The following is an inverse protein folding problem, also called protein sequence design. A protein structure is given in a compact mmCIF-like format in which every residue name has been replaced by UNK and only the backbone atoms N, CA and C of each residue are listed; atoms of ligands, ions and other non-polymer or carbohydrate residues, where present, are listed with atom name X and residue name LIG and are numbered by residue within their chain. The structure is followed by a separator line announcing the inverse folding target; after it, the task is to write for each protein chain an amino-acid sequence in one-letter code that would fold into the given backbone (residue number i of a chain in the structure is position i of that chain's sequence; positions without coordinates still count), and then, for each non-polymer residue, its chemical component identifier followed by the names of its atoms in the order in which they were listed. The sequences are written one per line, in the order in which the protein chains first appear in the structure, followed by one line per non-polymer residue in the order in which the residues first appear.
data_IF_777777570795
#
_entry.id   IF_777777570795
#
_cell.length_a   1.000
_cell.length_b   1.000
_cell.length_c   1.000
_cell.angle_alpha   90.00
_cell.angle_beta   90.00
_cell.angle_gamma   90.00
#
_symmetry.space_group_name_H-M   'P 1'
#
loop_
_entity.id
_entity.type
_entity.pdbx_description
1 polymer ?
#
# COMPACT_ATOMS: atom_id res chain seq x y z
N UNK A 1 30.87 13.66 -13.26
CA UNK A 1 30.90 14.11 -11.83
C UNK A 1 29.92 13.39 -10.65
N UNK A 2 28.09 13.73 -11.36
CA UNK A 2 26.90 13.57 -10.02
C UNK A 2 26.83 12.59 -9.96
N UNK A 3 26.76 11.18 -10.89
CA UNK A 3 27.09 10.09 -10.97
C UNK A 3 28.31 9.14 -10.27
N UNK A 4 29.39 9.62 -10.40
CA UNK A 4 30.48 9.27 -9.53
C UNK A 4 29.84 9.52 -7.82
N UNK A 5 29.61 10.42 -7.42
CA UNK A 5 29.20 10.99 -6.16
C UNK A 5 28.04 9.97 -5.25
N UNK A 6 26.58 10.01 -6.13
CA UNK A 6 25.70 8.81 -6.26
C UNK A 6 26.15 7.69 -5.65
N UNK A 7 27.00 7.21 -6.65
CA UNK A 7 27.98 5.94 -6.35
C UNK A 7 28.59 5.56 -5.39
N UNK A 8 29.41 6.65 -5.07
CA UNK A 8 29.94 6.51 -3.39
C UNK A 8 29.40 6.28 -2.68
N UNK A 9 28.31 6.94 -2.17
CA UNK A 9 27.56 7.10 -1.30
C UNK A 9 26.73 5.46 -1.24
N UNK A 10 26.42 5.42 -2.27
CA UNK A 10 25.40 3.84 -3.00
C UNK A 10 26.73 2.74 -2.13
N UNK A 11 28.04 2.58 -2.58
CA UNK A 11 28.59 1.91 -2.32
C UNK A 11 29.08 1.85 -0.93
N UNK A 12 29.13 2.66 -0.05
CA UNK A 12 28.99 2.18 1.43
C UNK A 12 27.92 1.72 1.68
N UNK A 13 27.15 1.96 1.21
CA UNK A 13 25.64 0.50 1.63
C UNK A 13 25.95 -0.62 1.57
N UNK A 14 26.32 -0.47 -0.29
CA UNK A 14 26.52 -1.83 -0.73
C UNK A 14 27.61 -2.83 0.26
N UNK A 15 28.59 -2.22 0.73
CA UNK A 15 29.70 -2.65 1.70
C UNK A 15 29.08 -3.36 2.70
N UNK A 16 27.96 -2.72 3.35
CA UNK A 16 27.24 -2.97 4.48
C UNK A 16 26.02 -3.98 4.49
N UNK A 17 25.68 -4.36 2.77
CA UNK A 17 24.63 -4.98 2.94
C UNK A 17 24.32 -6.28 2.83
N UNK A 18 23.51 -6.40 3.34
CA UNK A 18 23.44 -8.03 3.68
C UNK A 18 22.34 -9.08 2.41
N UNK A 19 23.57 -9.85 1.90
CA UNK A 19 22.94 -11.25 1.27
C UNK A 19 21.51 -11.96 1.93
N UNK A 20 20.60 -11.99 0.99
CA UNK A 20 19.42 -12.17 1.41
C UNK A 20 19.46 -13.85 2.08
N UNK A 21 19.17 -14.75 2.94
CA UNK A 21 19.06 -16.08 2.84
C UNK A 21 18.24 -16.54 2.16
N UNK A 22 18.94 -17.56 1.48
CA UNK A 22 17.84 -18.72 0.48
C UNK A 22 16.51 -18.77 1.31
N UNK A 23 15.56 -18.33 0.72
CA UNK A 23 14.11 -18.05 0.98
C UNK A 23 13.84 -19.84 0.40
N UNK A 24 12.65 -20.18 1.56
CA UNK A 24 11.95 -21.27 1.11
C UNK A 24 10.46 -21.74 0.93
N UNK A 25 9.37 -22.04 0.43
CA UNK A 25 7.51 -22.01 0.76
C UNK A 25 7.46 -23.29 1.06
N UNK A 26 6.93 -23.53 1.53
CA UNK A 26 5.90 -24.93 2.18
C UNK A 26 5.06 -24.54 1.40
N UNK A 27 3.86 -25.13 1.20
CA UNK A 27 2.22 -24.68 1.06
C UNK A 27 1.61 -25.89 1.38
N UNK A 28 0.62 -25.94 2.07
CA UNK A 28 -0.41 -26.74 2.76
C UNK A 28 -1.88 -26.04 2.29
N UNK A 29 -2.12 -26.33 0.98
CA UNK A 29 -3.37 -26.39 -0.27
C UNK A 29 -4.41 -27.45 0.11
N UNK A 30 -5.59 -26.58 0.76
CA UNK A 30 -6.92 -27.76 0.71
C UNK A 30 -8.18 -27.22 -0.21
N UNK A 31 -8.86 -27.88 -0.55
CA UNK A 31 -10.06 -27.54 -1.23
C UNK A 31 -11.19 -28.13 -0.86
N UNK A 32 -12.03 -27.90 -0.18
CA UNK A 32 -13.49 -28.16 0.79
C UNK A 32 -12.91 -28.95 1.96
N UNK A 33 -11.90 -28.91 2.51
CA UNK A 33 -11.58 -29.35 3.67
C UNK A 33 -10.29 -30.75 3.24
N UNK A 34 -10.50 -30.85 1.68
CA UNK A 34 -9.51 -32.21 1.34
C UNK A 34 -7.95 -31.76 0.86
N UNK A 35 -7.30 -32.18 1.42
CA UNK A 35 -5.36 -31.78 0.89
C UNK A 35 -4.81 -32.32 0.43
N UNK A 36 -4.45 -31.35 -1.06
CA UNK A 36 -4.03 -31.41 -2.26
C UNK A 36 -2.73 -31.22 -2.09
N UNK A 37 -2.22 -32.31 -2.87
CA UNK A 37 -0.51 -32.40 -2.78
C UNK A 37 0.25 -31.33 -3.68
N UNK A 38 1.10 -30.76 -3.05
CA UNK A 38 1.49 -29.55 -4.40
C UNK A 38 3.16 -30.39 -4.43
N UNK A 39 3.31 -30.10 -5.44
CA UNK A 39 4.60 -30.57 -5.79
C UNK A 39 6.08 -29.52 -5.96
N UNK A 40 5.57 -28.29 -5.83
CA UNK A 40 6.24 -27.16 -5.97
C UNK A 40 5.31 -25.87 -6.11
N UNK A 41 5.84 -24.87 -5.27
CA UNK A 41 5.82 -23.36 -5.34
C UNK A 41 6.65 -22.89 -6.89
N UNK A 42 6.25 -22.76 -8.25
CA UNK A 42 6.77 -22.10 -9.05
C UNK A 42 7.05 -20.32 -8.37
N UNK A 43 6.08 -19.41 -8.81
CA UNK A 43 6.16 -18.55 -8.63
C UNK A 43 5.15 -17.85 -7.27
N UNK A 44 5.49 -16.76 -6.40
CA UNK A 44 4.64 -16.11 -5.91
C UNK A 44 4.54 -14.19 -6.43
N UNK A 45 3.52 -13.75 -6.15
CA UNK A 45 3.64 -12.40 -6.57
C UNK A 45 2.44 -11.64 -5.65
N UNK A 46 3.39 -10.79 -5.04
CA UNK A 46 2.11 -10.24 -4.24
C UNK A 46 2.13 -8.69 -4.44
N UNK A 47 0.87 -8.04 -5.00
CA UNK A 47 0.57 -6.56 -5.19
C UNK A 47 -0.33 -6.40 -4.51
N UNK A 48 0.28 -4.82 -4.11
CA UNK A 48 -0.17 -4.27 -3.08
C UNK A 48 -0.36 -2.90 -3.48
N UNK A 49 -1.54 -1.94 -4.11
CA UNK A 49 -1.17 -0.83 -4.34
C UNK A 49 -2.02 0.41 -2.63
N UNK A 50 -1.28 0.53 -1.73
CA UNK A 50 -1.65 1.02 -0.66
C UNK A 50 -2.66 1.74 -0.67
N UNK A 51 -2.78 2.69 -2.08
CA UNK A 51 -3.51 4.18 -1.52
C UNK A 51 -5.15 3.25 -2.28
N UNK A 52 -5.14 2.59 -2.83
CA UNK A 52 -6.05 1.87 -3.78
C UNK A 52 -7.30 0.65 -3.34
N UNK A 53 -6.22 -0.08 -2.83
CA UNK A 53 -6.66 -1.94 -2.36
C UNK A 53 -6.57 -1.32 -1.21
N UNK A 54 -7.31 -2.25 -0.07
CA UNK A 54 -7.33 -2.64 1.19
C UNK A 54 -6.29 -3.61 1.88
N UNK A 55 -5.71 -4.52 0.85
CA UNK A 55 -4.66 -5.28 1.34
C UNK A 55 -4.09 -6.00 0.21
N UNK A 56 -3.37 -7.06 0.53
CA UNK A 56 -2.36 -7.80 -0.65
C UNK A 56 -3.09 -8.62 -1.44
N UNK A 57 -3.59 -8.60 -2.43
CA UNK A 57 -3.39 -9.64 -3.49
C UNK A 57 -2.40 -10.55 -3.85
N UNK A 58 -2.42 -11.56 -3.93
CA UNK A 58 -1.84 -13.02 -4.20
C UNK A 58 -1.85 -13.87 -4.98
N UNK A 59 -0.78 -13.71 -6.53
CA UNK A 59 -0.57 -14.47 -7.86
C UNK A 59 0.08 -15.27 -7.06
N UNK A 60 -0.23 -16.99 -6.65
CA UNK A 60 0.43 -18.12 -6.60
C UNK A 60 0.09 -18.71 -7.97
N UNK A 61 1.20 -19.05 -8.35
CA UNK A 61 1.64 -20.30 -9.36
C UNK A 61 2.34 -21.77 -8.62
N UNK A 62 1.64 -23.17 -8.89
CA UNK A 62 1.48 -24.19 -7.96
C UNK A 62 2.20 -25.48 -9.66
N UNK A 63 2.87 -26.17 -8.73
CA UNK A 63 3.02 -27.69 -9.86
C UNK A 63 2.57 -28.21 -8.58
N UNK A 64 1.46 -28.89 -9.44
CA UNK A 64 0.36 -30.17 -8.64
C UNK A 64 0.27 -31.76 -9.92
N UNK A 65 0.19 -32.68 -9.22
CA UNK A 65 -0.09 -33.85 -9.97
C UNK A 65 -1.04 -33.75 -10.89
N UNK A 66 -1.21 -34.31 -11.97
CA UNK A 66 -2.78 -34.08 -13.20
C UNK A 66 -3.74 -34.32 -13.00
N UNK A 67 -3.94 -35.42 -11.72
CA UNK A 67 -5.09 -35.93 -10.89
C UNK A 67 -5.77 -35.44 -10.21
N UNK A 68 -5.13 -34.22 -9.10
CA UNK A 68 -5.51 -33.42 -8.34
C UNK A 68 -5.79 -31.77 -8.87
N UNK A 69 -5.53 -31.99 -10.46
CA UNK A 69 -5.90 -31.01 -10.88
C UNK A 69 -7.64 -30.53 -11.49
N UNK A 70 -8.20 -31.54 -11.62
CA UNK A 70 -9.46 -31.16 -11.68
C UNK A 70 -9.86 -31.24 -10.21
N UNK A 71 -9.31 -31.02 -9.50
CA UNK A 71 -10.10 -31.08 -7.91
C UNK A 71 -10.25 -29.90 -7.33
N UNK A 72 -8.53 -28.89 -7.68
CA UNK A 72 -8.68 -27.51 -7.98
C UNK A 72 -9.44 -26.68 -8.85
N UNK A 73 -9.55 -27.24 -10.35
CA UNK A 73 -10.48 -25.93 -11.23
C UNK A 73 -11.90 -25.89 -11.30
N UNK A 74 -12.51 -27.04 -10.98
CA UNK A 74 -14.10 -27.46 -11.14
C UNK A 74 -14.41 -27.65 -9.68
N UNK A 75 -13.86 -28.47 -8.65
CA UNK A 75 -14.56 -28.91 -7.45
C UNK A 75 -14.26 -27.69 -6.03
N UNK A 76 -13.56 -26.64 -6.61
CA UNK A 76 -13.06 -25.91 -5.50
C UNK A 76 -14.30 -24.35 -5.41
N UNK A 77 -15.24 -24.36 -6.47
CA UNK A 77 -16.15 -23.13 -5.86
C UNK A 77 -15.66 -21.93 -5.46
N UNK A 78 -14.87 -21.78 -5.24
CA UNK A 78 -14.50 -20.75 -4.10
C UNK A 78 -14.18 -20.65 -2.79
N UNK A 79 -13.72 -21.91 -2.38
CA UNK A 79 -13.30 -22.61 -0.92
C UNK A 79 -11.89 -22.86 -1.09
N UNK A 80 -11.24 -22.20 -1.17
CA UNK A 80 -9.72 -22.60 -1.56
C UNK A 80 -9.44 -22.39 -0.56
N UNK A 81 -8.53 -23.12 0.59
CA UNK A 81 -7.32 -22.13 1.51
C UNK A 81 -6.21 -22.66 1.27
N UNK A 82 -5.39 -21.52 1.68
CA UNK A 82 -3.86 -21.99 1.06
C UNK A 82 -3.36 -21.89 2.86
N UNK A 83 -2.32 -22.45 3.20
CA UNK A 83 -1.73 -22.25 4.51
C UNK A 83 -0.42 -22.11 3.84
N UNK A 84 0.59 -20.86 3.79
CA UNK A 84 1.85 -20.46 3.46
C UNK A 84 2.51 -20.47 4.10
N UNK A 85 4.00 -21.04 4.45
CA UNK A 85 4.89 -21.57 4.96
C UNK A 85 6.65 -20.85 4.53
N UNK A 86 6.21 -19.65 5.09
CA UNK A 86 7.97 -19.29 4.73
C UNK A 86 9.19 -19.61 5.50
N UNK A 87 10.71 -20.20 4.74
CA UNK A 87 11.03 -20.98 5.34
C UNK A 87 12.48 -20.33 5.42
N UNK A 88 13.37 -20.14 6.42
CA UNK A 88 14.69 -20.27 6.23
C UNK A 88 15.32 -21.28 7.06
N UNK A 89 15.94 -21.93 6.05
CA UNK A 89 16.37 -23.16 6.14
C UNK A 89 15.56 -24.21 7.04
N UNK A 90 15.80 -24.44 8.23
CA UNK A 90 14.93 -25.24 8.61
C UNK A 90 13.81 -24.51 9.64
N UNK A 91 14.15 -23.79 10.08
CA UNK A 91 13.08 -22.57 11.07
C UNK A 91 11.97 -21.67 9.84
N UNK A 92 10.65 -22.17 10.38
CA UNK A 92 9.94 -21.53 9.86
C UNK A 92 9.81 -20.36 10.37
N UNK A 93 9.85 -19.04 9.45
CA UNK A 93 9.72 -17.82 9.45
C UNK A 93 8.30 -16.96 9.53
N UNK A 94 7.61 -17.53 8.72
CA UNK A 94 6.44 -16.71 8.67
C UNK A 94 5.23 -18.05 8.34
N UNK A 95 3.68 -17.97 8.88
CA UNK A 95 2.67 -18.57 8.41
C UNK A 95 1.77 -17.71 8.29
N UNK A 96 1.15 -17.64 6.61
CA UNK A 96 0.14 -17.03 6.46
C UNK A 96 -1.08 -18.00 5.81
N UNK A 97 -1.82 -16.96 6.32
CA UNK A 97 -3.22 -18.20 5.72
C UNK A 97 -4.24 -17.22 4.90
N UNK A 98 -4.14 -17.45 3.46
CA UNK A 98 -5.17 -17.20 2.39
C UNK A 98 -6.33 -18.28 2.14
N UNK A 99 -7.25 -17.27 1.68
CA UNK A 99 -8.35 -17.60 0.96
C UNK A 99 -8.40 -17.05 -0.93
N UNK A 100 -8.77 -18.27 -1.60
CA UNK A 100 -9.02 -17.59 -3.16
C UNK A 100 -9.93 -18.54 -3.82
N UNK A 101 -9.49 -18.06 -5.38
CA UNK A 101 -9.89 -18.52 -6.17
C UNK A 101 -8.82 -18.95 -7.27
N UNK A 102 -9.44 -19.98 -8.03
CA UNK A 102 -8.15 -20.54 -8.79
C UNK A 102 -8.53 -20.10 -10.76
N UNK A 103 -7.21 -19.08 -10.72
CA UNK A 103 -7.29 -18.39 -11.85
C UNK A 103 -7.34 -19.86 -13.62
N UNK A 104 -8.34 -19.49 -13.90
CA UNK A 104 -8.20 -21.03 -14.73
C UNK A 104 -9.18 -20.25 -15.89
N UNK A 105 -8.51 -20.30 -17.39
CA UNK A 105 -9.15 -19.79 -18.77
C UNK A 105 -9.61 -21.06 -19.42
N UNK A 106 -9.67 -22.45 -18.51
CA UNK A 106 -10.48 -23.69 -19.43
C UNK A 106 -11.14 -24.28 -18.33
N UNK A 107 -12.31 -25.05 -19.17
CA UNK A 107 -13.13 -25.84 -18.82
C UNK A 107 -12.84 -26.78 -18.71
N UNK A 108 -12.18 -27.81 -17.53
CA UNK A 108 -12.07 -28.80 -17.58
C UNK A 108 -13.11 -30.06 -17.36
N UNK A 109 -13.61 -29.47 -17.13
CA UNK A 109 -15.55 -30.51 -17.35
C UNK A 109 -16.08 -30.55 -18.53
N UNK A 110 -15.57 -29.66 -18.95
CA UNK A 110 -15.45 -29.62 -20.92
C UNK A 110 -14.91 -29.65 -21.65
N UNK A 111 -13.54 -30.78 -21.34
CA UNK A 111 -13.13 -31.18 -21.80
C UNK A 111 -12.94 -32.64 -21.78
N UNK A 112 -12.78 -33.05 -22.73
CA UNK A 112 -12.92 -34.81 -22.68
C UNK A 112 -11.78 -35.39 -22.51
N UNK A 113 -12.01 -36.48 -21.35
CA UNK A 113 -10.85 -36.88 -20.76
C UNK A 113 -10.02 -37.34 -21.75
N UNK A 114 -8.30 -37.41 -21.40
CA UNK A 114 -7.52 -38.51 -22.55
C UNK A 114 -7.45 -39.89 -22.05
N UNK A 115 -7.67 -40.53 -23.03
CA UNK A 115 -7.04 -41.97 -22.69
C UNK A 115 -6.64 -42.51 -21.68
N UNK A 116 -5.46 -41.76 -21.01
CA UNK A 116 -4.40 -42.57 -20.03
C UNK A 116 -4.29 -41.68 -18.96
N UNK A 117 -5.90 -41.55 -18.61
CA UNK A 117 -6.02 -40.64 -16.69
C UNK A 117 -5.09 -41.42 -16.04
N UNK A 118 -5.24 -43.11 -16.02
CA UNK A 118 -4.12 -43.89 -14.74
C UNK A 118 -2.72 -43.51 -15.34
N UNK A 119 -2.20 -43.00 -16.32
CA UNK A 119 -1.16 -43.09 -16.21
C UNK A 119 -0.52 -41.44 -16.36
N UNK A 120 -1.25 -40.61 -16.29
CA UNK A 120 -1.30 -39.01 -16.33
C UNK A 120 -0.36 -38.15 -15.50
N UNK A 121 -0.14 -38.91 -14.14
CA UNK A 121 0.13 -38.43 -12.95
C UNK A 121 2.05 -38.91 -13.45
N UNK A 122 1.74 -40.00 -13.60
CA UNK A 122 3.55 -40.59 -14.05
C UNK A 122 3.93 -39.41 -15.22
N UNK A 123 3.36 -39.04 -16.18
CA UNK A 123 3.52 -38.61 -17.86
C UNK A 123 3.45 -37.27 -17.46
N UNK A 124 2.80 -36.80 -16.25
CA UNK A 124 2.21 -34.78 -16.76
C UNK A 124 2.07 -34.47 -15.71
N UNK A 125 2.73 -32.85 -15.24
CA UNK A 125 2.66 -32.27 -13.80
C UNK A 125 1.52 -30.97 -14.54
N UNK A 126 0.69 -30.45 -13.99
CA UNK A 126 -0.21 -29.59 -14.08
C UNK A 126 -0.07 -28.31 -13.47
N UNK A 127 -0.29 -26.64 -14.29
CA UNK A 127 0.54 -25.68 -13.60
C UNK A 127 -0.98 -24.83 -13.34
N UNK A 128 -0.92 -24.77 -12.17
CA UNK A 128 -2.12 -23.91 -11.70
C UNK A 128 -2.00 -22.90 -11.20
N UNK A 129 -2.37 -21.68 -11.52
CA UNK A 129 -2.75 -19.90 -10.77
C UNK A 129 -3.60 -20.04 -9.71
N UNK A 130 -3.26 -19.65 -8.57
CA UNK A 130 -4.18 -19.11 -7.48
C UNK A 130 -4.27 -17.85 -7.66
N UNK A 131 -5.48 -16.87 -7.22
CA UNK A 131 -5.70 -15.23 -6.86
C UNK A 131 -6.02 -16.07 -5.59
N UNK A 132 -5.20 -14.91 -3.84
CA UNK A 132 -5.45 -15.10 -3.24
C UNK A 132 -5.21 -13.98 -2.53
N UNK A 133 -6.06 -13.85 -1.44
CA UNK A 133 -6.25 -13.08 -0.37
C UNK A 133 -6.02 -13.62 0.79
N UNK A 134 -5.98 -12.49 2.00
CA UNK A 134 -5.84 -13.06 3.59
C UNK A 134 -7.06 -13.70 4.01
N UNK A 135 -7.11 -14.39 4.92
CA UNK A 135 -8.34 -15.32 5.19
C UNK A 135 -9.26 -13.94 6.00
N UNK A 136 -8.59 -13.01 6.45
CA UNK A 136 -9.43 -12.23 7.46
C UNK A 136 -9.87 -11.22 6.71
N UNK A 137 -9.46 -10.93 5.67
CA UNK A 137 -9.87 -10.09 4.13
C UNK A 137 -11.17 -10.70 3.66
N UNK A 138 -11.45 -12.04 3.28
CA UNK A 138 -11.90 -13.23 2.58
C UNK A 138 -13.11 -12.50 3.06
N UNK A 139 -13.34 -12.58 4.11
CA UNK A 139 -15.32 -12.15 5.30
C UNK A 139 -15.29 -10.82 5.47
N UNK A 140 -14.51 -9.94 5.20
CA UNK A 140 -15.01 -8.58 5.57
C UNK A 140 -15.33 -8.11 4.68
N UNK A 141 -14.80 -8.35 3.27
CA UNK A 141 -15.51 -8.05 1.97
C UNK A 141 -17.11 -8.05 1.32
N UNK A 142 -17.68 -8.78 2.58
CA UNK A 142 -19.76 -9.18 2.84
C UNK A 142 -19.85 -8.14 4.00
N UNK A 143 -19.11 -7.76 4.76
CA UNK A 143 -19.08 -7.16 6.01
C UNK A 143 -19.93 -5.74 5.79
N UNK A 144 -20.94 -5.32 6.02
CA UNK A 144 -21.85 -3.89 6.33
C UNK A 144 -21.34 -3.37 7.75
N UNK A 145 -21.19 -1.88 7.93
CA UNK A 145 -21.11 -1.17 8.89
C UNK A 145 -21.77 -0.12 8.75
N UNK A 146 -22.41 0.14 10.48
CA UNK A 146 -23.25 1.32 10.45
C UNK A 146 -23.53 1.64 11.86
N UNK A 147 -23.78 2.73 12.25
CA UNK A 147 -24.00 3.19 13.14
C UNK A 147 -23.84 4.95 13.72
N UNK A 148 -24.43 5.22 14.70
CA UNK A 148 -24.16 6.46 15.63
C UNK A 148 -22.97 6.62 16.97
N UNK A 149 -21.94 7.13 16.51
CA UNK A 149 -21.01 7.40 17.28
C UNK A 149 -21.24 8.78 18.09
N UNK A 150 -21.21 8.90 19.00
CA UNK A 150 -21.25 9.98 19.68
C UNK A 150 -19.76 10.70 20.78
N UNK A 151 -19.95 12.14 20.71
CA UNK A 151 -19.03 12.90 21.29
C UNK A 151 -17.14 12.40 20.72
N UNK A 152 -17.35 12.05 19.58
CA UNK A 152 -15.86 11.14 19.21
C UNK A 152 -15.35 11.60 17.75
N UNK A 153 -14.25 11.68 17.35
CA UNK A 153 -13.78 12.13 16.61
C UNK A 153 -13.63 10.79 14.96
N UNK A 154 -13.23 11.16 13.52
CA UNK A 154 -13.23 10.58 12.82
C UNK A 154 -12.09 9.05 12.77
N UNK A 155 -11.10 9.42 13.51
CA UNK A 155 -9.70 8.89 13.15
C UNK A 155 -10.03 7.78 14.64
N UNK A 156 -10.67 8.67 16.03
CA UNK A 156 -11.05 7.31 16.75
C UNK A 156 -12.18 6.55 16.29
N UNK A 157 -13.37 6.65 15.37
CA UNK A 157 -14.39 5.77 14.88
C UNK A 157 -13.69 4.88 13.91
N UNK A 158 -12.87 5.59 12.63
CA UNK A 158 -12.12 4.56 12.07
C UNK A 158 -11.27 3.57 12.83
N UNK A 159 -10.46 3.56 14.02
CA UNK A 159 -10.04 2.76 14.68
C UNK A 159 -10.74 1.69 15.21
N UNK A 160 -12.11 1.74 15.66
CA UNK A 160 -12.65 1.23 16.38
C UNK A 160 -13.23 0.21 15.45
N UNK A 161 -13.55 0.66 14.42
CA UNK A 161 -13.88 -0.32 13.57
C UNK A 161 -12.90 -1.34 12.89
N UNK A 162 -11.97 -0.84 13.10
CA UNK A 162 -10.46 -1.85 12.55
C UNK A 162 -10.15 -2.53 13.63
N UNK A 163 -10.44 -2.32 15.09
CA UNK A 163 -10.28 -2.72 16.25
C UNK A 163 -11.26 -4.21 16.19
N UNK A 164 -12.70 -3.45 15.76
CA UNK A 164 -13.98 -5.08 15.80
C UNK A 164 -13.83 -6.01 14.89
N UNK A 165 -12.44 -6.19 13.61
CA UNK A 165 -12.02 -7.49 13.34
C UNK A 165 -10.65 -7.64 14.14
N UNK A 166 -10.31 -7.84 15.01
CA UNK A 166 -9.29 -7.88 15.70
C UNK A 166 -9.75 -9.48 16.19
N UNK A 167 -8.99 -10.55 16.73
CA UNK A 167 -9.43 -11.69 17.34
C UNK A 167 -9.71 -11.39 18.96
N UNK A 168 -10.63 -11.89 19.72
CA UNK A 168 -10.02 -11.86 21.21
C UNK A 168 -9.16 -12.46 21.85
N UNK A 169 -8.66 -11.82 22.61
CA UNK A 169 -7.74 -12.59 23.33
C UNK A 169 -5.96 -12.90 22.63
N UNK A 170 -5.33 -14.01 22.83
CA UNK A 170 -3.91 -13.40 22.28
C UNK A 170 -4.18 -13.90 20.58
N UNK A 171 -3.35 -13.01 19.64
CA UNK A 171 -3.89 -13.87 18.24
C UNK A 171 -2.86 -14.60 18.35
N UNK A 172 -3.21 -15.62 17.01
CA UNK A 172 -2.65 -16.93 16.76
C UNK A 172 -1.68 -16.99 15.56
N UNK A 173 -0.83 -17.10 15.40
CA UNK A 173 -0.44 -17.53 14.09
C UNK A 173 -1.26 -17.57 12.91
N UNK A 174 -0.94 -16.11 12.01
CA UNK A 174 -1.84 -16.15 10.58
C UNK A 174 -2.82 -15.33 11.15
N UNK A 175 -3.51 -14.94 12.34
CA UNK A 175 -4.47 -13.80 12.28
C UNK A 175 -3.87 -12.74 12.45
N UNK A 176 -4.69 -11.73 12.46
CA UNK A 176 -4.75 -10.02 13.07
C UNK A 176 -4.23 -9.84 14.56
N UNK A 177 -2.91 -9.05 14.33
CA UNK A 177 -2.41 -9.02 15.53
C UNK A 177 -2.41 -7.36 16.42
N UNK A 178 -2.46 -6.40 15.37
CA UNK A 178 -2.74 -5.06 15.86
C UNK A 178 -3.16 -3.88 14.47
N UNK A 179 -3.40 -2.69 14.90
CA UNK A 179 -3.80 -1.80 14.56
C UNK A 179 -2.19 -0.66 14.93
N UNK A 180 -1.59 -0.17 13.65
CA UNK A 180 -0.76 0.85 13.43
C UNK A 180 -1.03 1.89 12.73
N UNK A 181 -1.33 3.14 13.33
CA UNK A 181 -2.17 4.37 12.77
C UNK A 181 -1.19 5.87 13.03
N UNK A 182 -1.32 6.99 12.20
CA UNK A 182 -0.67 8.29 11.99
C UNK A 182 -1.45 8.78 13.15
N UNK A 183 -0.85 9.83 13.74
CA UNK A 183 -1.64 10.65 14.60
C UNK A 183 -1.74 11.77 13.92
N UNK A 184 -2.57 12.99 13.86
CA UNK A 184 -3.04 13.75 13.24
C UNK A 184 -3.92 15.06 14.24
N UNK A 185 -4.11 16.12 14.52
CA UNK A 185 -4.84 16.64 15.46
C UNK A 185 -6.50 16.31 14.75
N UNK A 186 -7.69 16.32 15.81
CA UNK A 186 -8.76 15.83 15.18
C UNK A 186 -10.10 16.94 15.55
N UNK A 187 -10.76 17.01 14.67
CA UNK A 187 -11.67 17.37 15.39
C UNK A 187 -13.15 16.74 16.11
N UNK A 188 -13.33 16.36 17.15
CA UNK A 188 -14.67 16.16 17.75
C UNK A 188 -15.94 16.34 17.21
N UNK A 189 -16.71 15.35 16.98
CA UNK A 189 -17.87 15.99 16.42
C UNK A 189 -19.07 15.43 17.50
N UNK A 190 -20.08 15.97 18.02
CA UNK A 190 -21.59 15.29 18.98
C UNK A 190 -21.49 14.24 18.36
N UNK A 191 -21.79 14.18 16.86
CA UNK A 191 -22.64 12.55 16.44
C UNK A 191 -22.21 12.38 15.00
N UNK A 192 -21.51 11.43 14.55
CA UNK A 192 -20.42 10.78 14.13
C UNK A 192 -21.83 9.25 13.26
N UNK A 193 -22.68 10.25 12.16
CA UNK A 193 -23.63 9.21 11.71
C UNK A 193 -22.90 8.09 10.73
N UNK A 194 -22.76 6.86 10.44
CA UNK A 194 -22.39 6.23 9.45
C UNK A 194 -23.57 5.44 9.07
N UNK A 195 -24.44 5.49 7.76
CA UNK A 195 -25.37 5.19 7.06
C UNK A 195 -25.87 3.13 7.32
N UNK A 196 -26.45 2.89 8.00
CA UNK A 196 -26.66 1.28 7.97
C UNK A 196 -26.20 1.09 6.33
N UNK A 197 -25.71 -0.59 6.28
CA UNK A 197 -25.39 -0.87 5.01
C UNK A 197 -24.24 -0.32 4.40
N UNK A 198 -24.02 0.61 5.13
CA UNK A 198 -22.41 1.15 4.55
C UNK A 198 -21.15 -0.32 4.48
N UNK A 199 -20.26 -0.20 3.47
CA UNK A 199 -19.77 -1.76 2.48
C UNK A 199 -18.21 -1.16 3.81
N UNK A 200 -17.51 -2.17 4.31
CA UNK A 200 -16.64 -1.73 5.09
C UNK A 200 -15.82 -1.48 4.37
N UNK A 201 -15.41 -1.95 3.28
CA UNK A 201 -14.40 -1.13 1.93
C UNK A 201 -14.46 -0.02 1.89
N UNK A 202 -15.83 1.01 2.07
CA UNK A 202 -16.14 2.32 1.76
C UNK A 202 -16.01 3.26 2.58
N UNK A 203 -16.78 2.52 3.45
CA UNK A 203 -16.53 3.65 5.18
C UNK A 203 -15.44 3.99 5.37
N UNK A 204 -14.52 4.00 5.01
CA UNK A 204 -13.36 4.58 5.48
C UNK A 204 -13.38 6.14 4.29
N UNK A 205 -13.23 5.92 3.38
CA UNK A 205 -13.10 7.17 2.42
C UNK A 205 -14.62 7.57 2.55
N UNK A 206 -15.71 6.91 3.07
CA UNK A 206 -16.86 8.03 3.71
C UNK A 206 -16.38 9.09 4.85
N UNK A 207 -15.78 8.21 5.35
CA UNK A 207 -15.30 9.16 6.97
C UNK A 207 -14.30 10.07 7.23
N UNK A 208 -13.14 10.07 5.63
CA UNK A 208 -12.42 10.79 5.06
C UNK A 208 -13.09 12.01 4.10
N UNK A 209 -13.98 11.88 3.39
CA UNK A 209 -14.85 12.73 2.26
C UNK A 209 -15.82 13.43 3.89
N UNK A 210 -16.84 13.01 4.64
CA UNK A 210 -17.76 13.55 5.87
C UNK A 210 -16.84 14.12 6.54
N UNK A 211 -16.05 13.94 7.66
CA UNK A 211 -15.61 14.24 8.86
C UNK A 211 -13.99 14.44 8.78
N UNK A 212 -13.64 14.21 7.63
CA UNK A 212 -12.12 14.74 7.24
C UNK A 212 -11.38 13.93 8.57
N UNK A 213 -10.58 12.65 8.40
CA UNK A 213 -9.72 11.96 9.18
C UNK A 213 -8.33 12.76 9.52
N UNK A 214 -7.93 12.46 7.94
CA UNK A 214 -6.33 13.24 7.63
C UNK A 214 -6.31 14.36 6.69
N UNK A 215 -5.58 15.41 7.09
CA UNK A 215 -5.24 16.36 5.48
C UNK A 215 -5.04 15.88 4.56
N UNK A 216 -3.81 15.06 4.79
CA UNK A 216 -3.00 14.11 3.39
C UNK A 216 -3.00 12.90 2.82
N UNK A 217 -4.44 12.59 2.99
CA UNK A 217 -5.00 11.64 2.43
C UNK A 217 -5.00 10.52 3.52
N UNK A 218 -6.38 9.35 3.31
CA UNK A 218 -6.36 8.27 4.22
C UNK A 218 -6.05 7.00 3.68
N UNK A 219 -5.42 6.68 3.92
CA UNK A 219 -4.93 4.84 3.71
C UNK A 219 -5.45 4.10 4.71
N UNK A 220 -6.21 3.19 3.68
CA UNK A 220 -6.20 1.82 4.68
C UNK A 220 -5.45 0.66 4.20
N UNK A 221 -4.78 0.06 4.91
CA UNK A 221 -4.43 -1.37 4.28
C UNK A 221 -3.64 -2.06 5.33
N UNK A 222 -4.27 -3.44 5.24
CA UNK A 222 -3.84 -4.94 5.77
C UNK A 222 -2.59 -5.39 5.40
N UNK A 223 -1.77 -5.47 6.03
CA UNK A 223 0.04 -5.48 5.68
C UNK A 223 0.33 -6.67 6.97
N UNK A 224 0.40 -7.80 6.14
CA UNK A 224 1.31 -8.58 6.98
C UNK A 224 0.51 -9.00 8.62
N UNK A 225 -0.71 -8.90 8.82
CA UNK A 225 -1.60 -9.42 9.49
C UNK A 225 -1.78 -8.10 10.78
N UNK A 226 -1.35 -6.81 9.98
CA UNK A 226 -1.52 -6.03 10.74
C UNK A 226 -2.82 -4.88 9.65
N UNK A 227 -3.50 -4.04 10.67
CA UNK A 227 -3.91 -2.74 9.97
C UNK A 227 -2.65 -1.43 9.82
N UNK A 228 -2.70 -1.34 9.31
CA UNK A 228 -2.36 0.32 8.64
C UNK A 228 -3.53 0.95 8.26
N UNK A 229 -3.46 2.56 9.53
CA UNK A 229 -4.15 3.63 8.95
C UNK A 229 -3.49 4.90 8.64
N UNK A 230 -2.77 5.29 7.82
CA UNK A 230 -2.02 5.97 7.72
C UNK A 230 -2.63 7.20 6.64
N UNK A 231 -1.39 8.20 6.53
CA UNK A 231 -1.61 9.44 5.57
C UNK A 231 -0.48 9.20 4.33
N UNK A 232 -1.17 9.11 3.32
CA UNK A 232 -0.57 8.37 1.62
C UNK A 232 0.49 9.94 1.00
N UNK A 233 -0.17 11.00 1.79
CA UNK A 233 0.39 11.88 0.89
C UNK A 233 1.48 13.07 1.59
N UNK A 234 1.88 12.40 2.37
CA UNK A 234 3.01 13.23 3.02
C UNK A 234 4.47 13.11 3.08
N UNK A 235 5.06 14.30 2.36
CA UNK A 235 6.50 14.31 2.01
C UNK A 235 7.22 14.73 3.81
N UNK A 236 6.35 15.43 4.69
CA UNK A 236 7.11 15.75 5.63
C UNK A 236 7.35 15.10 6.75
N UNK A 237 6.84 13.64 6.40
CA UNK A 237 6.55 12.49 7.33
C UNK A 237 8.35 11.97 7.48
N UNK A 238 9.10 11.94 6.39
CA UNK A 238 10.03 11.28 7.00
C UNK A 238 11.55 12.23 8.24
N UNK A 239 10.93 13.59 8.07
CA UNK A 239 11.81 14.21 9.42
C UNK A 239 11.33 14.17 10.71
N UNK A 240 9.85 13.87 10.16
CA UNK A 240 8.97 14.48 11.80
C UNK A 240 8.26 12.68 12.28
N UNK A 241 8.73 12.01 11.31
CA UNK A 241 9.11 10.37 12.53
C UNK A 241 9.79 9.78 12.93
N UNK A 242 9.54 9.07 14.39
CA UNK A 242 10.05 7.98 14.65
C UNK A 242 10.09 6.58 14.57
N UNK A 243 9.25 6.53 13.50
CA UNK A 243 8.95 5.19 13.04
C UNK A 243 9.72 4.69 11.60
N UNK A 244 10.12 3.43 11.63
CA UNK A 244 11.45 3.03 10.40
C UNK A 244 11.17 3.84 9.37
N UNK A 245 12.20 4.46 8.92
CA UNK A 245 12.56 5.35 7.31
C UNK A 245 13.30 4.18 6.43
N UNK A 246 12.80 4.73 4.97
CA UNK A 246 13.26 4.48 3.79
C UNK A 246 13.99 5.35 2.92
N UNK A 247 15.13 4.70 3.19
CA UNK A 247 16.12 5.51 1.79
C UNK A 247 16.12 4.97 0.55
N UNK A 248 16.36 5.38 -0.73
CA UNK A 248 16.33 4.96 -1.53
C UNK A 248 17.39 5.52 -2.73
N UNK A 249 18.96 4.75 -3.32
CA UNK A 249 19.51 5.44 -3.97
C UNK A 249 19.35 4.65 -5.26
N UNK A 250 18.37 5.20 -6.12
CA UNK A 250 18.23 4.48 -8.00
C UNK A 250 19.45 4.76 -8.29
N UNK A 251 20.19 4.06 -8.80
CA UNK A 251 21.59 3.97 -9.27
C UNK A 251 20.94 3.59 -10.95
N UNK A 252 21.91 4.08 -11.81
CA UNK A 252 21.52 3.14 -13.79
C UNK A 252 21.70 1.49 -13.25
N UNK A 253 20.75 1.25 -14.39
CA UNK A 253 20.16 -0.13 -14.77
C UNK A 253 20.87 -0.88 -14.62
N UNK A 254 22.26 -0.26 -15.39
CA UNK A 254 23.63 -1.63 -15.68
C UNK A 254 24.20 -1.85 -14.52
N UNK A 255 24.50 -1.04 -13.62
CA UNK A 255 24.63 -0.97 -12.12
C UNK A 255 23.98 -1.74 -11.53
N UNK A 256 22.78 -1.40 -11.41
CA UNK A 256 22.09 -1.83 -10.07
C UNK A 256 21.58 -3.69 -10.22
N UNK A 257 21.46 -3.83 -12.17
CA UNK A 257 21.51 -5.47 -12.12
C UNK A 257 22.54 -6.28 -11.74
N UNK A 258 23.83 -5.92 -11.16
CA UNK A 258 25.09 -6.79 -10.91
C UNK A 258 25.11 -6.95 -9.53
N UNK A 259 24.73 -6.08 -8.77
CA UNK A 259 24.58 -5.92 -7.49
C UNK A 259 23.90 -7.13 -6.39
N UNK A 260 24.27 -7.95 -6.00
CA UNK A 260 23.98 -9.26 -5.13
C UNK A 260 23.55 -8.99 -3.85
N UNK A 261 23.84 -7.90 -3.39
CA UNK A 261 23.39 -7.34 -2.24
C UNK A 261 22.86 -5.86 -2.16
N UNK A 262 21.33 -5.79 -1.63
CA UNK A 262 20.79 -4.20 -2.04
C UNK A 262 20.14 -3.70 -0.81
N UNK A 263 20.03 -4.13 -0.07
CA UNK A 263 19.52 -4.06 1.55
C UNK A 263 20.71 -3.66 2.55
N UNK A 264 20.35 -2.53 2.87
CA UNK A 264 21.54 -2.14 4.70
C UNK A 264 20.60 -1.55 5.80
N UNK A 265 20.15 -2.15 6.86
CA UNK A 265 20.04 -1.79 7.73
C UNK A 265 20.81 -1.45 8.86
N UNK A 266 20.35 0.07 9.22
CA UNK A 266 21.36 0.66 10.19
C UNK A 266 20.27 1.48 11.09
N UNK A 267 19.48 0.62 12.27
CA UNK A 267 18.78 1.10 13.36
C UNK A 267 17.54 1.51 12.87
N UNK A 268 17.20 2.26 12.69
CA UNK A 268 15.55 2.25 12.08
C UNK A 268 15.46 3.24 10.63
N UNK A 269 16.68 2.77 10.15
CA UNK A 269 17.05 3.46 8.57
C UNK A 269 16.96 2.07 7.80
N UNK A 270 15.86 2.01 6.88
CA UNK A 270 16.24 0.90 5.85
C UNK A 270 16.87 1.76 4.33
N UNK A 271 17.74 1.52 3.70
CA UNK A 271 18.78 2.12 3.01
C UNK A 271 18.23 0.79 1.93
N UNK A 272 18.32 1.48 0.43
CA UNK A 272 17.47 0.38 -0.74
C UNK A 272 18.57 1.07 -1.72
N UNK A 273 19.44 -0.06 -2.18
CA UNK A 273 19.84 0.31 -3.49
C UNK A 273 18.51 -0.38 -4.68
N UNK A 274 18.34 0.60 -5.28
CA UNK A 274 17.60 0.15 -6.51
C UNK A 274 18.34 0.46 -7.69
N UNK A 275 17.51 0.04 -8.95
CA UNK A 275 17.85 0.49 -9.96
C UNK A 275 16.74 -0.20 -10.99
N UNK A 276 16.82 0.30 -12.47
CA UNK A 276 15.74 -0.24 -13.60
C UNK A 276 15.26 0.99 -14.14
N UNK A 277 14.46 0.50 -14.99
CA UNK A 277 13.10 1.29 -15.74
C UNK A 277 12.69 2.04 -14.97
N UNK A 278 13.05 3.71 -14.64
CA UNK A 278 11.99 4.55 -13.51
C UNK A 278 10.84 5.26 -14.66
N UNK A 279 9.85 4.65 -13.92
CA UNK A 279 8.78 6.07 -14.81
C UNK A 279 8.32 6.37 -14.00
N UNK A 280 7.76 7.65 -14.30
CA UNK A 280 7.12 8.90 -13.47
C UNK A 280 6.46 9.06 -14.73
N UNK A 281 4.99 8.79 -13.19
CA UNK A 281 3.41 9.28 -14.09
C UNK A 281 3.39 10.96 -13.16
N UNK A 282 3.85 12.16 -13.95
CA UNK A 282 3.05 13.36 -13.67
C UNK A 282 2.51 14.10 -14.40
N UNK A 283 0.99 13.72 -13.26
CA UNK A 283 -0.48 14.54 -13.70
C UNK A 283 -0.51 15.83 -12.87
N UNK A 284 0.73 16.46 -12.44
CA UNK A 284 0.32 17.67 -11.88
C UNK A 284 0.17 18.65 -12.57
N UNK A 285 0.66 18.58 -13.72
CA UNK A 285 0.04 19.93 -14.37
C UNK A 285 -1.41 19.77 -15.09
N UNK A 286 -1.77 18.85 -15.20
CA UNK A 286 -2.60 18.62 -15.78
C UNK A 286 -4.02 18.35 -14.58
N UNK A 287 -3.47 17.76 -13.15
CA UNK A 287 -4.16 18.33 -12.09
C UNK A 287 -4.47 19.83 -11.60
N UNK A 288 -3.29 20.84 -11.66
CA UNK A 288 -3.26 22.33 -11.39
C UNK A 288 -3.90 22.85 -12.74
N UNK A 289 -4.36 22.51 -13.75
CA UNK A 289 -5.08 23.35 -15.11
C UNK A 289 -6.46 22.70 -14.73
N UNK A 290 -7.06 21.62 -14.26
CA UNK A 290 -8.42 21.02 -14.49
C UNK A 290 -8.85 21.40 -12.53
N UNK A 291 -8.23 21.08 -11.93
CA UNK A 291 -8.65 21.00 -10.74
C UNK A 291 -8.31 22.40 -9.72
N UNK A 292 -7.22 23.11 -10.11
CA UNK A 292 -6.28 24.19 -9.80
C UNK A 292 -5.42 23.77 -8.76
N UNK A 293 -4.84 24.72 -8.37
CA UNK A 293 -3.62 24.86 -7.29
C UNK A 293 -4.08 25.10 -6.15
N UNK A 294 -5.32 25.92 -5.81
CA UNK A 294 -5.50 25.72 -4.47
C UNK A 294 -7.45 24.52 -4.38
N UNK A 295 -7.83 25.70 -3.04
CA UNK A 295 -9.34 25.11 -3.16
C UNK A 295 -9.78 26.35 -2.05
N UNK A 296 -11.10 26.84 -1.81
CA UNK A 296 -11.94 27.28 -1.11
C UNK A 296 -12.73 27.12 -0.34
N UNK A 297 -13.01 26.68 0.93
CA UNK A 297 -14.16 26.40 1.20
C UNK A 297 -14.37 27.26 2.13
N UNK A 298 -16.34 27.50 2.90
CA UNK A 298 -16.63 28.02 3.52
C UNK A 298 -16.93 27.84 5.12
N UNK A 299 -16.66 28.13 6.38
CA UNK A 299 -16.56 27.45 7.51
C UNK A 299 -17.65 27.78 7.99
N UNK A 300 -18.78 26.60 8.06
CA UNK A 300 -20.22 26.19 8.53
C UNK A 300 -20.62 26.99 9.67
N UNK A 301 -19.17 27.06 10.77
CA UNK A 301 -19.25 27.73 11.80
C UNK A 301 -19.71 29.52 12.16
N UNK A 302 -19.58 29.82 10.70
CA UNK A 302 -19.54 30.82 9.92
C UNK A 302 -21.19 31.24 9.52
N UNK A 303 -22.07 30.63 9.89
CA UNK A 303 -23.32 30.55 9.10
C UNK A 303 -24.10 30.31 10.21
N UNK A 304 -23.91 30.30 11.68
CA UNK A 304 -24.13 30.30 12.63
C UNK A 304 -23.81 31.30 14.13
N UNK A 305 -23.19 32.14 13.10
CA UNK A 305 -23.21 33.41 13.48
C UNK A 305 -21.98 33.28 15.03
N UNK A 306 -21.41 31.97 15.30
CA UNK A 306 -20.49 32.25 16.45
C UNK A 306 -18.94 32.32 15.97
N UNK A 307 -18.80 33.49 14.66
CA UNK A 307 -17.49 33.79 14.01
C UNK A 307 -17.86 35.61 14.21
N UNK A 308 -18.03 35.51 15.71
CA UNK A 308 -17.58 36.93 15.85
C UNK A 308 -16.25 36.96 16.60
N UNK A 309 -15.28 37.53 16.35
CA UNK A 309 -14.15 37.83 17.70
C UNK A 309 -14.59 38.79 18.76
N UNK A 310 -14.81 38.18 19.92
CA UNK A 310 -14.67 39.03 20.87
C UNK A 310 -13.45 39.76 21.51
N UNK A 311 -13.24 40.90 21.01
CA UNK A 311 -12.53 41.65 21.91
C UNK A 311 -13.39 42.65 22.83
N UNK A 312 -13.82 42.99 23.98
CA UNK A 312 -14.18 43.50 24.77
C UNK A 312 -14.31 45.01 24.43
N UNK A 313 -15.20 45.46 23.95
CA UNK A 313 -15.06 47.52 23.45
C UNK A 313 -15.21 47.91 22.06
N UNK A 314 -15.15 46.55 21.27
CA UNK A 314 -14.92 46.87 19.99
C UNK A 314 -16.25 46.52 18.67
N UNK A 315 -16.56 47.08 17.81
CA UNK A 315 -17.72 47.12 17.28
C UNK A 315 -17.50 45.38 16.51
N UNK A 316 -18.60 44.67 16.20
CA UNK A 316 -18.08 43.40 15.73
C UNK A 316 -17.58 43.60 14.24
N UNK A 317 -16.60 43.28 13.93
CA UNK A 317 -15.97 43.05 12.68
C UNK A 317 -16.20 41.63 11.83
N UNK A 318 -16.34 41.37 10.96
CA UNK A 318 -16.42 40.68 10.31
C UNK A 318 -15.34 40.72 9.36
N UNK A 319 -14.25 39.92 9.87
CA UNK A 319 -12.77 39.57 8.66
C UNK A 319 -12.84 38.94 7.36
N UNK A 320 -13.45 38.95 6.59
CA UNK A 320 -13.21 38.13 4.87
C UNK A 320 -12.35 36.80 5.55
N UNK A 321 -11.31 37.36 6.36
CA UNK A 321 -10.17 36.22 5.37
C UNK A 321 -10.45 34.71 6.51
N UNK A 322 -11.01 35.53 7.98
CA UNK A 322 -11.55 34.01 8.67
C UNK A 322 -12.49 32.96 8.53
N UNK A 323 -13.19 33.67 7.19
CA UNK A 323 -14.19 32.65 6.82
C UNK A 323 -14.27 32.02 5.71
N UNK A 324 -12.48 31.75 5.08
CA UNK A 324 -13.00 30.91 4.11
C UNK A 324 -11.49 30.03 4.53
N UNK A 325 -11.38 28.73 4.56
CA UNK A 325 -10.22 27.99 4.56
C UNK A 325 -10.38 27.60 3.11
N UNK A 326 -8.87 28.78 2.82
CA UNK A 326 -7.84 28.10 1.95
C UNK A 326 -6.74 27.88 1.59
N UNK A 327 -6.40 27.47 1.02
CA UNK A 327 -4.79 26.67 0.49
C UNK A 327 -4.22 28.00 -0.06
N UNK A 328 -2.85 28.88 0.22
CA UNK A 328 -2.24 29.69 -0.42
C UNK A 328 -1.98 28.72 -1.94
N UNK A 329 -2.23 29.15 -3.15
CA UNK A 329 -2.17 28.42 -4.24
C UNK A 329 -0.86 28.63 -4.95
N UNK A 330 0.11 27.52 -4.58
CA UNK A 330 1.69 27.86 -5.45
C UNK A 330 0.93 28.16 -7.07
N UNK A 331 1.84 29.10 -7.55
CA UNK A 331 1.41 29.28 -8.60
C UNK A 331 1.45 28.17 -9.58
N UNK A 332 0.95 27.99 -10.67
CA UNK A 332 1.09 26.91 -11.58
C UNK A 332 2.73 27.76 -12.58
N UNK A 333 3.86 27.08 -12.99
CA UNK A 333 4.55 27.62 -13.51
C UNK A 333 4.28 28.66 -14.77
N UNK A 334 3.29 28.36 -15.21
CA UNK A 334 2.56 29.67 -16.35
C UNK A 334 1.96 31.01 -15.49
N UNK A 335 2.49 31.29 -14.46
CA UNK A 335 1.61 32.33 -13.62
C UNK A 335 0.39 32.13 -13.13
N UNK A 336 -0.60 31.58 -13.84
CA UNK A 336 -1.81 30.90 -12.98
C UNK A 336 -2.08 30.75 -12.25
N UNK A 337 -3.25 31.00 -11.32
CA UNK A 337 -3.17 30.41 -9.76
C UNK A 337 -5.19 30.32 -9.81
N UNK A 338 -5.35 28.91 -9.78
CA UNK A 338 -6.78 28.75 -9.86
C UNK A 338 -6.95 28.24 -8.33
N UNK A 339 -8.02 28.81 -7.77
CA UNK A 339 -8.61 28.14 -6.35
C UNK A 339 -10.22 27.87 -6.26
N UNK A 340 -10.79 26.89 -7.09
CA UNK A 340 -12.19 26.93 -7.12
C UNK A 340 -12.60 26.07 -6.06
N UNK A 341 -14.14 27.37 -5.79
CA UNK A 341 -14.80 26.63 -4.31
C UNK A 341 -15.59 25.26 -5.29
N UNK A 342 -15.49 24.08 -4.13
CA UNK A 342 -16.10 23.35 -4.30
C UNK A 342 -17.50 23.10 -4.53
N UNK A 343 -17.97 22.87 -5.65
CA UNK A 343 -19.42 23.27 -6.05
C UNK A 343 -20.07 22.26 -5.22
N UNK A 344 -19.62 20.63 -4.75
CA UNK A 344 -20.29 19.92 -3.75
C UNK A 344 -20.73 20.57 -3.04
N UNK A 345 -19.57 20.93 -1.92
CA UNK A 345 -19.45 21.21 -0.50
C UNK A 345 -18.76 22.84 -0.35
N UNK A 346 -19.86 23.30 -0.69
CA UNK A 346 -19.85 25.62 -0.43
C UNK A 346 -19.16 25.49 0.55
N UNK A 347 -19.87 25.01 1.85
CA UNK A 347 -19.39 25.09 3.18
C UNK A 347 -19.44 23.08 3.74
N UNK A 348 -18.10 24.14 5.04
CA UNK A 348 -17.79 22.37 5.30
C UNK A 348 -17.53 22.91 6.74
N UNK A 349 -17.52 21.90 7.75
CA UNK A 349 -16.88 22.10 9.26
C UNK A 349 -15.52 21.25 8.83
N UNK A 350 -15.03 20.96 8.21
CA UNK A 350 -13.83 20.43 7.96
C UNK A 350 -12.98 20.56 6.51
N UNK A 351 -11.78 20.93 6.60
CA UNK A 351 -11.34 21.23 5.26
C UNK A 351 -10.09 20.15 5.00
N UNK A 352 -10.25 19.27 5.20
CA UNK A 352 -9.26 18.03 5.26
C UNK A 352 -9.53 17.23 4.13
N UNK A 353 -10.81 17.01 3.83
CA UNK A 353 -10.67 16.23 2.35
C UNK A 353 -10.51 17.12 1.28
N UNK A 354 -10.85 18.43 1.08
CA UNK A 354 -9.84 19.23 0.10
C UNK A 354 -8.38 19.11 -0.37
N UNK A 355 -7.90 19.43 1.55
CA UNK A 355 -6.54 19.47 1.56
C UNK A 355 -6.01 17.63 1.10
N UNK A 356 -6.53 16.81 1.36
CA UNK A 356 -6.09 15.41 0.77
C UNK A 356 -5.99 15.63 -0.39
N UNK A 357 -7.40 16.23 -1.48
CA UNK A 357 -7.18 15.74 -3.21
C UNK A 357 -6.10 16.62 -3.56
N UNK A 358 -5.47 17.72 -3.17
CA UNK A 358 -4.66 18.87 -3.49
C UNK A 358 -3.28 18.21 -3.26
N UNK A 359 -3.52 17.61 -2.13
CA UNK A 359 -1.70 17.34 -1.85
C UNK A 359 -1.51 16.15 -2.47
N UNK A 360 -2.70 15.26 -2.61
CA UNK A 360 -2.43 14.29 -3.59
C UNK A 360 -1.85 14.08 -5.50
N UNK A 361 -2.35 15.31 -5.68
CA UNK A 361 -2.12 16.03 -7.16
C UNK A 361 -0.70 16.81 -7.28
N UNK A 362 -0.45 17.50 -5.99
CA UNK A 362 1.07 18.39 -6.25
C UNK A 362 2.37 17.35 -5.50
N UNK A 363 2.77 15.82 -5.70
CA UNK A 363 3.39 15.24 -5.94
C UNK A 363 3.48 14.63 -7.27
N UNK A 364 4.69 13.52 -7.53
CA UNK A 364 4.93 12.80 -8.60
C UNK A 364 4.66 11.47 -8.34
N UNK A 365 4.19 10.16 -8.84
CA UNK A 365 4.36 8.89 -8.37
C UNK A 365 5.93 8.11 -9.42
N UNK A 366 6.94 8.12 -8.85
CA UNK A 366 7.85 7.22 -9.26
C UNK A 366 7.92 6.03 -9.26
N UNK A 367 8.01 5.11 -10.02
CA UNK A 367 8.30 3.53 -10.19
C UNK A 367 9.82 3.20 -9.86
N UNK A 368 10.26 2.71 -9.24
CA UNK A 368 11.55 2.05 -9.06
C UNK A 368 11.67 0.68 -8.90
N UNK A 369 13.01 -0.10 -9.67
CA UNK A 369 12.65 -1.93 -9.42
C UNK A 369 13.97 -1.99 -8.06
N UNK A 370 13.60 -2.69 -6.89
CA UNK A 370 14.81 -3.27 -6.42
C UNK A 370 14.83 -4.66 -6.17
N UNK A 371 15.82 -4.97 -6.82
CA UNK A 371 16.76 -6.21 -7.56
C UNK A 371 17.26 -7.34 -6.15
N UNK A 372 16.61 -8.62 -5.77
CA UNK A 372 17.14 -9.24 -4.96
C UNK A 372 16.20 -8.33 -3.28
N UNK A 373 15.01 -8.76 -3.96
CA UNK A 373 14.20 -7.97 -2.90
C UNK A 373 13.86 -8.92 -1.80
N UNK A 374 13.34 -8.51 -0.75
CA UNK A 374 12.50 -9.11 0.41
C UNK A 374 11.25 -8.65 1.10
N UNK A 375 10.01 -9.32 0.68
CA UNK A 375 8.78 -9.61 1.25
C UNK A 375 8.61 -9.13 2.64
N UNK A 376 7.91 -7.76 3.02
CA UNK A 376 7.62 -7.62 4.58
C UNK A 376 8.98 -6.92 5.70
N UNK A 377 9.85 -6.13 4.78
CA UNK A 377 10.75 -5.50 5.42
C UNK A 377 10.22 -3.86 5.34
N UNK A 378 9.54 -3.71 4.40
CA UNK A 378 8.39 -2.29 4.12
C UNK A 378 7.23 -2.26 4.56
N UNK A 379 6.42 -1.32 4.56
CA UNK A 379 5.34 -1.60 4.94
C UNK A 379 4.15 -0.05 4.33
N UNK A 380 3.31 -0.52 4.54
CA UNK A 380 2.03 0.85 3.86
C UNK A 380 2.35 2.42 4.30
N UNK A 381 2.62 3.43 3.43
CA UNK A 381 2.95 4.78 3.99
C UNK A 381 4.21 4.87 4.86
N UNK A 382 5.06 3.90 4.48
CA UNK A 382 6.28 4.29 4.63
C UNK A 382 6.80 5.31 4.62
N UNK A 383 7.68 6.27 5.34
CA UNK A 383 8.70 7.77 5.10
C UNK A 383 9.81 7.38 4.09
N UNK A 384 9.90 8.22 3.04
CA UNK A 384 10.60 8.07 1.81
C UNK A 384 11.55 9.38 1.40
N UNK A 385 12.64 8.85 1.66
CA UNK A 385 13.79 9.62 1.07
C UNK A 385 14.48 9.93 -0.31
N UNK A 386 13.93 9.69 -1.68
CA UNK A 386 14.84 9.09 -2.99
C UNK A 386 15.94 10.10 -3.42
N UNK A 387 16.87 9.31 -3.91
CA UNK A 387 18.23 9.97 -3.94
C UNK A 387 17.97 9.57 -5.46
N UNK A 388 19.06 10.48 -6.42
CA UNK A 388 18.71 10.34 -7.86
C UNK A 388 19.84 10.96 -8.34
N UNK A 389 20.39 10.86 -9.54
CA UNK A 389 21.48 11.75 -10.02
C UNK A 389 20.87 12.16 -11.61
N UNK A 390 21.35 13.07 -11.78
CA UNK A 390 21.01 13.68 -13.52
C UNK A 390 22.40 14.41 -13.64
N UNK A 391 22.27 14.71 -14.75
CA UNK A 391 23.28 15.84 -15.51
C UNK A 391 23.65 17.07 -14.81
N UNK A 392 22.87 16.86 -14.03
CA UNK A 392 23.04 18.60 -13.21
C UNK A 392 23.54 18.42 -11.80
N UNK A 393 23.48 17.45 -11.55
CA UNK A 393 23.70 17.09 -9.87
C UNK A 393 22.77 15.75 -8.99
N UNK A 394 23.58 15.36 -8.13
CA UNK A 394 22.72 14.46 -7.12
C UNK A 394 21.30 15.37 -6.43
N UNK A 395 20.02 15.18 -6.67
CA UNK A 395 18.88 15.24 -5.73
C UNK A 395 18.11 14.69 -5.08
N UNK A 396 17.50 14.88 -3.71
CA UNK A 396 16.90 14.18 -3.23
C UNK A 396 15.57 14.56 -3.27
N UNK A 397 14.50 13.79 -3.31
CA UNK A 397 12.72 14.06 -3.04
C UNK A 397 12.52 13.58 -1.79
N UNK A 398 11.19 13.96 -1.16
CA UNK A 398 10.55 12.94 -0.05
C UNK A 398 9.16 12.87 -0.17
N UNK A 399 8.84 12.11 0.30
CA UNK A 399 7.30 11.44 0.47
C UNK A 399 7.34 10.43 0.72
N UNK A 400 6.18 8.92 0.00
CA UNK A 400 5.75 8.20 0.98
C UNK A 400 5.85 6.34 0.00
N UNK A 401 5.70 5.53 0.74
CA UNK A 401 5.65 4.04 -0.10
C UNK A 401 3.92 4.11 -0.21
N UNK A 402 3.54 4.11 -1.61
CA UNK A 402 2.03 3.58 -1.66
C UNK A 402 2.02 2.71 -2.51
N UNK A 403 2.79 1.73 -3.20
CA UNK A 403 2.61 0.55 -3.80
C UNK A 403 3.91 -0.50 -3.64
N UNK A 404 3.71 -1.57 -3.93
CA UNK A 404 5.17 -2.67 -3.95
C UNK A 404 4.02 -4.10 -4.18
N UNK A 405 4.88 -4.20 -5.58
CA UNK A 405 4.78 -5.24 -6.54
C UNK A 405 6.19 -6.72 -6.28
N UNK A 406 5.88 -7.43 -5.36
CA UNK A 406 6.75 -8.40 -4.58
C UNK A 406 6.70 -9.16 -5.91
N UNK A 407 7.51 -9.83 -6.72
CA UNK A 407 7.65 -11.03 -7.09
C UNK A 407 8.95 -12.40 -6.43
N UNK A 408 8.48 -13.23 -6.54
CA UNK A 408 9.26 -14.50 -6.33
C UNK A 408 8.93 -15.54 -7.21
N UNK A 409 10.24 -16.09 -7.98
CA UNK A 409 10.05 -17.43 -9.32
C UNK A 409 11.12 -18.07 -9.32
N UNK A 410 11.13 -19.50 -9.18
CA UNK A 410 11.96 -20.72 -9.88
C UNK A 410 13.10 -19.53 -10.26
N UNK A 411 14.79 -20.17 -9.89
CA UNK A 411 15.57 -19.24 -10.41
C UNK A 411 16.07 -20.45 -11.27
N UNK A 412 16.16 -20.78 -12.75
CA UNK A 412 16.50 -21.43 -13.76
C UNK A 412 14.96 -22.38 -14.40
N UNK A 413 15.83 -23.07 -15.55
CA UNK A 413 14.84 -23.30 -16.47
C UNK A 413 13.96 -25.08 -15.80
N UNK A 414 14.65 -25.48 -14.74
CA UNK A 414 14.55 -27.08 -13.99
C UNK A 414 13.65 -26.76 -12.67
N UNK A 415 12.52 -27.28 -12.71
CA UNK A 415 11.90 -27.34 -11.37
C UNK A 415 12.95 -28.24 -10.29
N UNK A 416 13.82 -28.67 -10.70
CA UNK A 416 14.85 -28.94 -9.38
C UNK A 416 15.59 -28.03 -9.14
N UNK A 417 15.63 -26.89 -9.29
CA UNK A 417 16.12 -25.22 -8.85
C UNK A 417 15.77 -25.22 -6.92
N UNK A 418 16.33 -25.04 -5.84
CA UNK A 418 15.97 -24.49 -5.16
C UNK A 418 16.15 -23.08 -4.79
N UNK A 419 16.62 -22.17 -5.89
CA UNK A 419 16.64 -20.96 -5.67
C UNK A 419 15.31 -20.29 -5.88
N UNK A 420 15.23 -19.37 -5.69
CA UNK A 420 13.88 -18.07 -6.08
C UNK A 420 14.83 -16.93 -6.07
N UNK A 421 14.98 -16.24 -7.36
CA UNK A 421 14.96 -15.29 -7.58
C UNK A 421 14.22 -14.33 -7.28
N UNK A 422 14.23 -12.79 -6.88
CA UNK A 422 13.48 -12.37 -6.13
C UNK A 422 13.40 -10.78 -6.60
N UNK A 423 12.19 -10.02 -6.81
CA UNK A 423 12.63 -8.28 -7.11
C UNK A 423 10.94 -7.91 -6.64
N UNK A 424 11.02 -6.73 -6.23
CA UNK A 424 10.47 -5.70 -5.98
C UNK A 424 10.17 -4.57 -6.73
N UNK A 425 8.91 -4.40 -7.21
CA UNK A 425 8.52 -2.79 -8.11
C UNK A 425 8.03 -1.91 -6.81
N UNK A 426 8.78 -0.90 -6.77
CA UNK A 426 8.28 0.31 -5.45
C UNK A 426 7.85 1.37 -6.19
N UNK A 427 6.24 1.53 -5.83
CA UNK A 427 5.78 2.84 -6.35
C UNK A 427 5.74 3.69 -5.01
N UNK A 428 6.23 4.89 -5.55
CA UNK A 428 6.49 6.07 -4.44
C UNK A 428 5.68 7.80 -5.16
N UNK A 429 5.40 8.23 -4.09
CA UNK A 429 4.60 9.37 -3.85
C UNK A 429 5.71 10.41 -3.95
N UNK A 430 6.19 11.19 -4.45
CA UNK A 430 6.88 12.29 -4.11
C UNK A 430 6.35 13.64 -4.20
N UNK A 431 7.34 14.47 -3.40
CA UNK A 431 6.89 15.79 -3.52
C UNK A 431 8.55 16.76 -3.92
N UNK A 432 8.51 17.71 -4.77
CA UNK A 432 9.99 18.40 -5.15
C UNK A 432 9.52 19.64 -3.96
N UNK A 433 10.30 19.67 -2.90
CA UNK A 433 10.69 19.85 -1.92
C UNK A 433 12.02 20.45 -1.46
N UNK A 434 12.31 22.03 -2.38
CA UNK A 434 13.43 22.49 -1.80
C UNK A 434 13.44 22.79 -0.59
N UNK A 435 14.05 22.43 0.00
CA UNK A 435 14.61 22.33 1.42
C UNK A 435 15.91 23.31 1.32
N UNK A 436 16.05 24.60 1.53
CA UNK A 436 16.81 25.11 1.36
C UNK A 436 17.99 24.93 3.20
N UNK A 437 19.08 24.20 2.99
CA UNK A 437 19.85 24.00 3.48
C UNK A 437 19.78 24.85 4.99
#
# INVERSE_FOLDING_TARGET
MSFGRLQQMANGHIANARGLPAIDYGIFLTVHGAPVTVLKMLSIIHTGHFTRDICLLTHLTLAIPYSHMRMITSSAEGDLKVKLLLRRGQKIAGVFNYRGIVINNRDHNAETPTMFLSQSDEKSIALVTLELMDESMWFLRNRQVGGIYHETDGLTVARSILADTLPEGVAAEGQLKGIEYDEEEQQAYRDIVIPDSEDFLSVFDYLQNHYGVYSKGIGVFQYLQRWYLYRPWDSLKFNNTTKPKLVIYNLPREQAAHIDRTTDIAGNVIYLICGGDTSSLEYRDQAALNQGTGYRVGSVRVLDGRSSSFTPGDISMTTPDKFVAQADPAAYPGGVVNAPIDPDKHFSDTDKPQRSKLEMGLGTIVQTTWNRSTHGILYPGMPVKYVFANEYGVYTRYGTLVGEVFQSAVDGQTMASGRYNTQSQLSLWLKDEKFTA
#
